data_IF_362023525868
#
_entry.id   IF_362023525868
#
_cell.length_a   1.000
_cell.length_b   1.000
_cell.length_c   1.000
_cell.angle_alpha   90.00
_cell.angle_beta   90.00
_cell.angle_gamma   90.00
#
_symmetry.space_group_name_H-M   'P 1'
#
loop_
_entity.id
_entity.type
_entity.pdbx_description
1 polymer ?
#
# COMPACT_ATOMS: atom_id res chain seq x y z
N UNK A 1 8.42 -15.01 10.58
CA UNK A 1 8.73 -13.98 11.16
C UNK A 1 8.34 -12.92 10.48
N UNK A 2 8.02 -11.46 10.33
CA UNK A 2 7.77 -10.97 9.63
C UNK A 2 8.87 -9.78 9.29
N UNK A 3 10.37 -10.32 9.44
CA UNK A 3 11.92 -9.69 9.32
C UNK A 3 11.63 -8.22 8.52
N UNK A 4 11.58 -6.91 9.29
CA UNK A 4 11.83 -5.71 8.36
C UNK A 4 13.19 -6.08 7.89
N UNK A 5 13.81 -5.35 6.39
CA UNK A 5 14.80 -5.31 6.10
C UNK A 5 16.09 -4.66 7.31
N UNK A 6 16.91 -5.43 7.69
CA UNK A 6 17.73 -4.75 9.06
C UNK A 6 18.45 -3.53 8.00
N UNK A 7 18.81 -3.11 7.00
CA UNK A 7 19.34 -1.89 6.76
C UNK A 7 18.36 -0.87 6.81
N UNK A 8 16.88 -0.75 6.52
CA UNK A 8 15.79 -0.13 6.88
C UNK A 8 15.55 0.38 8.39
N UNK A 9 15.55 -1.04 9.39
CA UNK A 9 15.44 -0.42 10.56
C UNK A 9 16.88 0.32 11.16
N UNK A 10 18.10 -0.14 10.61
CA UNK A 10 19.22 0.84 10.65
C UNK A 10 19.00 2.34 10.12
N UNK A 11 18.29 2.23 9.19
CA UNK A 11 18.18 3.78 9.30
C UNK A 11 17.17 4.60 9.83
N UNK A 12 16.26 3.74 10.30
CA UNK A 12 15.00 4.40 10.93
C UNK A 12 15.33 4.94 12.80
N UNK A 13 16.64 3.78 12.53
CA UNK A 13 17.07 4.01 14.39
C UNK A 13 18.18 5.39 14.37
N UNK A 14 18.86 5.86 13.43
CA UNK A 14 20.02 6.73 13.05
C UNK A 14 18.70 7.96 13.09
N UNK A 15 17.79 7.97 12.49
CA UNK A 15 16.93 8.96 12.28
C UNK A 15 16.16 9.47 13.40
N UNK A 16 16.02 8.88 14.97
CA UNK A 16 15.90 8.76 15.80
C UNK A 16 17.10 8.97 16.82
N UNK A 17 18.00 8.26 16.99
CA UNK A 17 19.41 8.18 17.94
C UNK A 17 20.18 9.56 17.50
N UNK A 18 20.56 9.65 16.33
CA UNK A 18 21.46 10.99 15.56
C UNK A 18 22.68 9.81 15.21
N UNK A 19 23.25 10.11 14.42
CA UNK A 19 24.77 9.53 13.48
C UNK A 19 25.22 9.07 14.57
N UNK A 20 25.67 9.48 15.58
CA UNK A 20 26.86 10.08 16.31
C UNK A 20 26.67 8.88 17.66
N UNK A 21 25.44 8.37 17.63
CA UNK A 21 24.90 7.17 18.68
C UNK A 21 25.60 5.65 17.96
N UNK A 22 26.48 4.82 18.37
CA UNK A 22 26.75 3.49 17.92
C UNK A 22 25.41 2.49 18.36
N UNK A 23 24.67 1.92 17.39
CA UNK A 23 23.99 1.54 17.05
C UNK A 23 24.64 -0.28 17.15
N UNK A 24 24.24 -1.10 17.87
CA UNK A 24 24.77 -2.90 17.75
C UNK A 24 24.00 -3.02 16.69
N UNK A 25 24.40 -4.20 15.91
CA UNK A 25 24.13 -5.31 15.36
C UNK A 25 22.70 -5.68 16.39
N UNK A 26 23.03 -6.35 17.99
CA UNK A 26 21.86 -6.98 18.30
C UNK A 26 21.07 -5.85 18.88
N UNK A 27 21.17 -4.78 18.88
CA UNK A 27 19.45 -3.90 18.79
C UNK A 27 18.65 -3.61 17.75
N UNK A 28 19.37 -4.03 16.72
CA UNK A 28 19.01 -4.25 15.08
C UNK A 28 18.07 -5.22 15.14
N UNK A 29 18.81 -6.90 15.70
CA UNK A 29 17.89 -7.87 15.61
C UNK A 29 16.73 -7.76 16.86
N UNK A 30 16.66 -6.91 18.32
CA UNK A 30 15.79 -6.87 19.21
C UNK A 30 14.51 -5.83 18.54
N UNK A 31 14.64 -4.75 17.46
CA UNK A 31 13.70 -3.93 17.26
C UNK A 31 13.13 -4.41 16.32
N UNK A 32 13.70 -5.60 14.91
CA UNK A 32 13.14 -6.31 14.46
C UNK A 32 12.19 -7.68 15.20
N UNK A 33 12.26 -8.16 16.17
CA UNK A 33 11.75 -9.12 17.40
C UNK A 33 10.59 -8.23 17.53
N UNK A 34 10.83 -6.66 18.27
CA UNK A 34 9.92 -6.38 18.57
C UNK A 34 8.52 -5.98 17.68
N UNK A 35 8.75 -5.75 16.42
CA UNK A 35 8.34 -5.17 15.63
C UNK A 35 7.19 -6.24 14.88
N UNK A 36 8.02 -7.78 15.09
CA UNK A 36 7.12 -8.93 14.74
C UNK A 36 6.10 -9.03 15.80
N UNK A 37 6.45 -8.86 17.28
CA UNK A 37 5.60 -9.09 18.45
C UNK A 37 4.29 -8.23 17.71
N UNK A 38 4.85 -6.41 17.66
CA UNK A 38 4.01 -5.41 17.59
C UNK A 38 2.82 -6.07 16.91
N UNK A 39 3.33 -6.64 15.63
CA UNK A 39 2.01 -6.46 14.98
C UNK A 39 1.55 -8.23 15.09
N UNK A 40 1.85 -8.78 15.81
CA UNK A 40 1.23 -10.20 16.52
C UNK A 40 0.38 -9.34 17.65
N UNK A 41 0.44 -8.80 18.24
CA UNK A 41 -0.48 -8.35 19.76
C UNK A 41 -1.52 -7.39 18.75
N UNK A 42 -1.32 -6.39 17.85
CA UNK A 42 -1.93 -5.56 17.01
C UNK A 42 -2.97 -6.60 16.57
N UNK A 43 -2.61 -7.54 15.73
CA UNK A 43 -3.03 -8.68 14.83
C UNK A 43 -4.43 -9.29 15.34
N UNK A 44 -3.97 -9.89 16.61
CA UNK A 44 -5.05 -10.55 17.74
C UNK A 44 -5.87 -9.32 18.13
N UNK A 45 -5.63 -8.70 18.45
CA UNK A 45 -6.55 -7.35 18.95
C UNK A 45 -7.82 -6.95 18.27
N UNK A 46 -6.78 -6.60 17.10
CA UNK A 46 -7.91 -6.64 15.71
C UNK A 46 -9.16 -7.24 15.24
N UNK A 47 -8.28 -8.62 15.32
CA UNK A 47 -9.26 -10.12 15.16
C UNK A 47 -10.45 -10.27 16.12
N UNK A 48 -9.96 -9.95 17.61
CA UNK A 48 -11.45 -9.87 18.57
C UNK A 48 -12.07 -9.15 18.13
N UNK A 49 -11.72 -7.55 17.84
CA UNK A 49 -12.76 -6.62 17.21
C UNK A 49 -13.75 -7.13 16.58
N UNK A 50 -12.87 -7.23 15.05
CA UNK A 50 -13.70 -8.26 14.14
C UNK A 50 -14.81 -9.24 14.03
N UNK A 51 -14.78 -10.19 15.05
CA UNK A 51 -14.87 -11.19 15.39
C UNK A 51 -16.28 -10.79 15.92
N UNK A 52 -16.11 -9.66 17.00
CA UNK A 52 -17.18 -9.29 18.15
C UNK A 52 -18.32 -8.25 17.17
N UNK A 53 -17.69 -7.72 15.86
CA UNK A 53 -18.67 -6.93 15.20
C UNK A 53 -19.36 -7.81 14.25
N UNK A 54 -18.81 -9.26 14.02
CA UNK A 54 -19.65 -10.06 12.99
C UNK A 54 -20.41 -11.04 13.65
N UNK A 55 -21.62 -10.94 13.23
CA UNK A 55 -22.65 -12.44 13.15
C UNK A 55 -22.34 -13.81 12.73
N UNK A 56 -21.13 -12.92 11.71
CA UNK A 56 -20.64 -14.55 10.69
C UNK A 56 -19.54 -14.83 10.97
N UNK A 57 -19.44 -16.17 10.77
CA UNK A 57 -18.22 -17.10 11.44
C UNK A 57 -17.11 -16.77 10.44
N UNK A 58 -17.30 -16.67 9.04
CA UNK A 58 -15.89 -15.82 8.49
C UNK A 58 -16.27 -14.12 8.41
N UNK A 59 -15.02 -13.79 8.70
CA UNK A 59 -15.17 -12.33 9.21
C UNK A 59 -13.76 -12.02 8.59
N UNK A 60 -13.51 -10.52 7.98
CA UNK A 60 -12.70 -9.69 7.52
C UNK A 60 -12.05 -8.40 8.47
N UNK A 61 -11.12 -8.09 8.57
CA UNK A 61 -10.22 -7.13 9.78
C UNK A 61 -10.72 -6.30 8.55
N UNK A 62 -11.09 -5.20 9.10
CA UNK A 62 -10.66 -3.90 8.02
C UNK A 62 -10.42 -3.12 8.99
N UNK A 63 -10.04 -1.81 8.41
CA UNK A 63 -8.92 -0.71 8.45
C UNK A 63 -9.62 0.02 9.85
N UNK A 64 -10.88 -0.28 10.04
CA UNK A 64 -11.39 -0.11 11.66
C UNK A 64 -11.05 -0.32 12.61
N UNK A 65 -11.32 -1.80 12.33
CA UNK A 65 -11.28 -2.56 13.56
C UNK A 65 -9.24 -2.65 13.93
N UNK A 66 -8.47 -2.36 12.38
CA UNK A 66 -6.95 -1.70 13.41
C UNK A 66 -7.18 -0.75 14.01
N UNK A 67 -7.60 0.46 13.59
CA UNK A 67 -7.76 1.97 14.28
C UNK A 67 -7.73 1.49 16.01
N UNK A 68 -9.34 0.74 16.01
CA UNK A 68 -10.04 0.38 17.53
C UNK A 68 -8.94 -0.25 18.18
N UNK A 69 -8.16 -1.02 17.46
CA UNK A 69 -7.52 -2.12 18.02
C UNK A 69 -6.21 -0.91 18.46
N UNK A 70 -5.53 0.28 18.17
CA UNK A 70 -4.43 1.27 17.98
C UNK A 70 -5.08 2.01 19.51
N UNK A 71 -6.85 2.33 19.17
CA UNK A 71 -6.87 2.98 20.44
C UNK A 71 -7.40 2.77 21.69
N UNK A 72 -7.28 0.96 22.09
CA UNK A 72 -7.15 -0.32 22.61
C UNK A 72 -6.20 -0.27 23.39
N UNK A 73 -5.29 -0.54 22.88
CA UNK A 73 -3.67 -0.70 22.84
C UNK A 73 -3.02 0.13 23.60
N UNK A 74 -3.65 1.70 23.46
CA UNK A 74 -3.17 2.90 24.47
C UNK A 74 -2.46 3.51 22.81
N UNK A 75 -2.45 3.21 21.50
CA UNK A 75 -1.67 4.14 21.08
C UNK A 75 -2.40 4.95 20.10
N UNK A 76 -2.93 6.11 20.97
CA UNK A 76 -4.07 7.11 20.20
C UNK A 76 -2.96 7.64 19.08
N UNK A 77 -1.82 8.45 19.54
CA UNK A 77 -1.25 8.99 18.56
C UNK A 77 -0.86 8.57 17.41
N UNK A 78 -0.75 6.99 17.33
CA UNK A 78 -0.58 6.59 16.13
C UNK A 78 -2.26 6.41 15.30
N UNK A 79 -2.98 5.98 15.33
CA UNK A 79 -4.19 6.18 15.19
C UNK A 79 -4.64 7.49 14.56
N UNK A 80 -4.17 8.56 15.48
CA UNK A 80 -4.30 10.21 15.12
C UNK A 80 -3.64 10.27 13.82
N UNK A 81 -2.23 9.93 13.62
CA UNK A 81 -1.39 10.09 12.30
C UNK A 81 -1.85 9.21 10.95
N UNK A 82 -2.44 7.91 11.48
CA UNK A 82 -3.05 7.32 10.17
C UNK A 82 -4.32 7.97 9.81
N UNK A 83 -5.38 8.45 10.56
CA UNK A 83 -6.86 9.18 10.10
C UNK A 83 -6.50 10.56 9.37
N UNK A 84 -5.05 11.34 9.40
CA UNK A 84 -4.49 11.76 9.22
C UNK A 84 -4.00 11.74 7.54
N UNK A 85 -3.28 10.70 7.42
CA UNK A 85 -2.82 10.21 6.24
C UNK A 85 -3.64 9.60 5.37
N UNK A 86 -5.24 8.83 5.85
CA UNK A 86 -6.09 8.63 4.77
C UNK A 86 -6.92 9.24 4.50
N UNK A 87 -6.68 10.40 4.76
CA UNK A 87 -7.84 11.42 3.46
C UNK A 87 -6.73 11.92 2.70
N UNK A 88 -5.69 11.91 2.68
CA UNK A 88 -4.98 11.86 1.22
C UNK A 88 -4.68 10.63 0.31
N UNK A 89 -4.52 9.21 0.80
CA UNK A 89 -4.59 7.98 0.14
C UNK A 89 -6.42 8.17 -0.52
N UNK A 90 -7.32 8.20 -0.11
CA UNK A 90 -8.71 8.10 -0.40
C UNK A 90 -8.89 8.87 -1.87
N UNK A 91 -8.27 10.32 -0.96
CA UNK A 91 -8.28 11.51 -2.56
C UNK A 91 -7.72 10.12 -3.65
N UNK A 92 -6.06 9.96 -3.27
CA UNK A 92 -5.43 9.74 -4.80
C UNK A 92 -6.19 8.15 -5.23
N UNK A 93 -6.82 7.65 -4.11
CA UNK A 93 -7.56 6.16 -5.18
C UNK A 93 -8.76 6.73 -6.23
N UNK A 94 -9.48 7.71 -5.43
CA UNK A 94 -10.70 8.40 -5.99
C UNK A 94 -10.17 8.95 -7.82
N UNK A 95 -9.19 9.74 -7.86
CA UNK A 95 -8.20 10.43 -8.64
C UNK A 95 -7.92 9.22 -9.60
N UNK A 96 -7.74 8.09 -9.03
CA UNK A 96 -6.93 7.13 -9.85
C UNK A 96 -8.16 6.49 -10.46
N UNK A 97 -9.46 6.27 -9.79
CA UNK A 97 -10.48 5.44 -10.70
C UNK A 97 -11.15 6.51 -11.00
N UNK A 98 -11.55 7.73 -11.38
CA UNK A 98 -11.81 9.09 -12.17
C UNK A 98 -10.87 8.38 -13.30
N UNK A 99 -9.65 8.62 -13.54
CA UNK A 99 -8.39 8.21 -14.43
C UNK A 99 -9.20 6.94 -15.47
N UNK A 100 -9.40 5.91 -14.64
CA UNK A 100 -9.55 4.66 -15.17
C UNK A 100 -11.21 4.92 -15.99
N UNK A 101 -12.11 5.40 -15.20
CA UNK A 101 -13.59 5.69 -15.77
C UNK A 101 -13.43 6.44 -16.68
N UNK A 102 -12.71 7.39 -16.79
CA UNK A 102 -12.32 8.43 -18.03
C UNK A 102 -11.85 7.91 -19.48
N UNK A 103 -10.77 6.76 -19.25
CA UNK A 103 -10.31 6.12 -20.15
C UNK A 103 -11.35 4.95 -21.02
N UNK A 104 -11.87 4.18 -19.70
CA UNK A 104 -12.70 3.31 -20.20
C UNK A 104 -14.19 4.05 -20.95
N UNK A 105 -14.64 5.14 -20.54
CA UNK A 105 -15.61 6.31 -21.02
C UNK A 105 -15.28 6.36 -22.55
N UNK A 106 -14.02 6.93 -22.86
CA UNK A 106 -13.42 6.91 -24.70
C UNK A 106 -13.29 6.06 -25.12
N UNK A 107 -13.36 4.73 -24.54
CA UNK A 107 -12.96 3.81 -25.08
C UNK A 107 -14.40 2.67 -25.62
N UNK A 108 -15.39 3.68 -24.67
CA UNK A 108 -17.02 3.23 -25.40
C UNK A 108 -17.30 3.81 -26.48
N UNK A 109 -16.76 5.03 -26.83
CA UNK A 109 -17.11 5.64 -27.93
C UNK A 109 -16.75 5.71 -29.19
N UNK A 110 -15.75 4.73 -29.01
CA UNK A 110 -14.95 4.60 -30.19
C UNK A 110 -15.45 2.88 -31.38
N UNK A 111 -15.91 2.41 -32.14
CA UNK A 111 -16.76 1.35 -32.75
C UNK A 111 -15.29 0.34 -32.55
N UNK A 112 -15.52 -0.86 -32.42
CA UNK A 112 -14.87 -1.85 -31.96
C UNK A 112 -13.89 -2.13 -33.88
N UNK A 113 -14.53 -1.87 -34.73
CA UNK A 113 -14.22 -1.45 -36.56
C UNK A 113 -13.05 -0.46 -36.69
N UNK A 114 -13.34 1.05 -35.62
CA UNK A 114 -12.09 1.80 -35.48
C UNK A 114 -11.28 1.70 -34.96
N UNK A 115 -11.41 1.43 -33.40
CA UNK A 115 -10.35 0.89 -32.76
C UNK A 115 -9.33 -0.33 -33.37
N UNK A 116 -9.78 -1.37 -34.37
CA UNK A 116 -8.98 -1.98 -34.97
C UNK A 116 -8.14 -1.20 -35.96
N UNK A 117 -8.97 -0.43 -37.00
CA UNK A 117 -8.17 0.47 -38.13
C UNK A 117 -6.94 1.44 -37.52
N UNK A 118 -7.70 1.64 -35.91
CA UNK A 118 -5.87 2.60 -35.48
C UNK A 118 -5.26 1.48 -35.25
N UNK A 119 -5.40 0.59 -34.57
CA UNK A 119 -4.62 -0.32 -34.04
C UNK A 119 -3.72 -0.85 -35.35
N UNK A 120 -4.00 -1.25 -36.51
CA UNK A 120 -3.46 -1.79 -38.04
C UNK A 120 -2.62 -0.95 -38.35
N UNK A 121 -2.90 0.65 -38.24
CA UNK A 121 -2.06 2.14 -38.40
C UNK A 121 -1.13 2.13 -37.84
N UNK A 122 -1.23 1.88 -36.09
CA UNK A 122 -0.29 2.25 -35.63
C UNK A 122 0.78 1.15 -35.61
N UNK A 123 0.59 -0.47 -35.87
CA UNK A 123 1.68 -1.37 -35.81
C UNK A 123 2.68 -1.27 -37.61
N UNK A 124 1.61 -0.64 -38.51
CA UNK A 124 2.24 -0.43 -40.21
C UNK A 124 3.27 0.82 -39.45
N UNK A 125 2.79 1.69 -39.34
CA UNK A 125 3.79 3.16 -38.44
C UNK A 125 5.23 2.71 -37.25
N UNK A 126 4.66 1.60 -36.96
CA UNK A 126 5.79 1.20 -35.97
C UNK A 126 6.72 0.39 -36.58
N UNK A 127 6.38 -0.91 -37.89
CA UNK A 127 7.19 -1.44 -38.54
C UNK A 127 7.83 -0.23 -39.70
N UNK A 128 6.96 0.34 -40.20
CA UNK A 128 7.53 1.33 -41.24
C UNK A 128 9.13 1.77 -40.00
N UNK A 129 8.90 2.81 -38.68
CA UNK A 129 9.83 3.42 -38.03
C UNK A 129 11.16 1.95 -37.72
N UNK A 130 10.57 0.98 -37.44
CA UNK A 130 11.78 -0.12 -37.15
C UNK A 130 12.69 -0.51 -38.69
N UNK A 131 11.82 -0.42 -39.58
CA UNK A 131 12.48 -0.79 -40.88
C UNK A 131 13.40 0.52 -41.23
N UNK A 132 13.07 1.65 -40.75
CA UNK A 132 13.91 2.62 -40.99
C UNK A 132 15.27 3.18 -39.77
N UNK A 133 15.03 2.28 -38.72
CA UNK A 133 15.91 2.33 -37.43
C UNK A 133 16.62 1.21 -38.02
N UNK A 134 16.33 0.54 -38.57
CA UNK A 134 17.17 -0.78 -38.83
C UNK A 134 17.37 -2.22 -37.84
N UNK A 135 16.31 -2.14 -37.07
CA UNK A 135 15.71 -3.70 -36.32
C UNK A 135 14.80 -4.70 -37.55
#
# INVERSE_FOLDING_TARGET
MTALPKGSIERMLREVAGDDVPISKETIDWVNECAGELLQVLGREANTIAESASKKENYRVSQEHVMAALENLGMQQYAQEIKGLQGSMELETQKKKERIASRKAAAKTASRDELLAEQTALFKQASLKASREGW
#
